data_IF_583111839063
#
_entry.id   IF_583111839063
#
_cell.length_a   1.000
_cell.length_b   1.000
_cell.length_c   1.000
_cell.angle_alpha   90.00
_cell.angle_beta   90.00
_cell.angle_gamma   90.00
#
_symmetry.space_group_name_H-M   'P 1'
#
loop_
_entity.id
_entity.type
_entity.pdbx_description
1 polymer ?
#
# COMPACT_ATOMS: atom_id res chain seq x y z
N UNK A 1 1.74 -6.07 -0.86
CA UNK A 1 3.02 -6.88 0.12
C UNK A 1 2.40 -8.12 0.86
N UNK A 2 3.32 -9.49 0.47
CA UNK A 2 3.30 -10.72 1.05
C UNK A 2 3.72 -10.71 1.95
N UNK A 3 3.33 -10.48 3.79
CA UNK A 3 3.70 -10.71 5.16
C UNK A 3 3.02 -11.23 5.92
N UNK A 4 4.27 -12.86 6.21
CA UNK A 4 3.98 -14.11 7.42
C UNK A 4 2.60 -12.85 8.34
N UNK A 5 2.21 -13.80 9.09
CA UNK A 5 1.01 -13.31 10.30
C UNK A 5 1.88 -12.96 11.61
N UNK A 6 3.12 -13.21 11.88
CA UNK A 6 3.94 -13.26 12.78
C UNK A 6 4.66 -11.73 12.61
N UNK A 7 4.97 -11.13 11.37
CA UNK A 7 5.66 -10.04 11.46
C UNK A 7 4.70 -8.82 10.85
N UNK A 8 3.13 -9.16 10.79
CA UNK A 8 2.23 -8.61 10.13
C UNK A 8 2.18 -7.40 10.94
N UNK A 9 1.92 -7.07 12.19
CA UNK A 9 1.68 -5.66 12.67
C UNK A 9 2.67 -5.54 12.68
N UNK A 10 4.29 -5.48 13.09
CA UNK A 10 5.78 -4.54 12.91
C UNK A 10 5.51 -4.20 11.78
N UNK A 11 5.42 -5.05 10.74
CA UNK A 11 5.06 -4.28 9.29
C UNK A 11 4.23 -3.28 8.49
N UNK A 12 2.88 -3.78 9.29
CA UNK A 12 1.93 -2.50 9.35
C UNK A 12 2.45 -1.23 9.82
N UNK A 13 3.18 -1.36 10.92
CA UNK A 13 3.49 0.02 12.10
C UNK A 13 4.38 0.74 11.37
N UNK A 14 5.34 -0.25 10.76
CA UNK A 14 6.56 0.49 9.72
C UNK A 14 5.75 1.26 8.41
N UNK A 15 4.89 0.56 7.77
CA UNK A 15 4.40 1.15 6.63
C UNK A 15 3.54 2.15 7.09
N UNK A 16 2.74 2.70 8.07
CA UNK A 16 2.01 3.32 8.81
C UNK A 16 3.40 4.56 9.30
N UNK A 17 3.99 4.93 9.68
CA UNK A 17 5.04 5.76 9.59
C UNK A 17 5.65 6.86 9.02
N UNK A 18 5.24 6.14 7.21
CA UNK A 18 5.37 6.67 6.32
C UNK A 18 4.12 7.62 5.67
N UNK A 19 4.75 9.30 5.60
CA UNK A 19 3.54 10.46 5.67
C UNK A 19 2.48 10.15 4.11
N UNK A 20 3.50 9.38 3.58
CA UNK A 20 2.91 9.39 2.03
C UNK A 20 1.85 8.65 2.06
N UNK A 21 1.58 7.36 3.06
CA UNK A 21 0.76 6.02 3.09
C UNK A 21 -0.53 6.86 3.18
N UNK A 22 -1.66 6.93 2.56
CA UNK A 22 -2.97 7.08 2.94
C UNK A 22 -3.84 6.31 3.90
N UNK A 23 -3.83 5.03 3.22
CA UNK A 23 -4.70 4.13 3.66
C UNK A 23 -3.54 2.43 3.74
N UNK A 24 -3.84 1.90 4.75
CA UNK A 24 -3.33 0.86 4.75
C UNK A 24 -4.53 -0.15 5.17
N UNK A 25 -4.26 -1.06 4.75
CA UNK A 25 -5.57 -2.55 4.61
C UNK A 25 -4.78 -3.94 4.98
N UNK A 26 -5.41 -4.82 6.05
CA UNK A 26 -5.29 -6.40 5.78
C UNK A 26 -6.18 -7.08 4.93
N UNK A 27 -5.83 -7.94 4.34
CA UNK A 27 -6.66 -8.60 3.34
C UNK A 27 -6.76 -10.07 3.61
N UNK A 28 -7.56 -10.95 3.14
CA UNK A 28 -7.79 -12.29 3.31
C UNK A 28 -6.92 -13.29 1.86
N UNK A 29 -5.70 -12.85 1.73
CA UNK A 29 -4.99 -13.32 0.00
C UNK A 29 -3.46 -13.22 0.33
N UNK A 30 -2.70 -14.12 -0.95
CA UNK A 30 -1.60 -13.89 -0.55
C UNK A 30 -0.72 -12.60 -0.36
N UNK A 31 -0.97 -11.90 -0.93
CA UNK A 31 -0.65 -10.66 -0.96
C UNK A 31 -1.60 -9.70 0.35
N UNK A 32 -1.34 -10.10 1.76
CA UNK A 32 -2.19 -9.55 2.95
C UNK A 32 -1.82 -8.62 3.60
N UNK A 33 -1.33 -7.42 3.04
CA UNK A 33 -0.89 -5.86 3.10
C UNK A 33 -0.77 -4.87 1.74
N UNK A 34 -2.32 -4.34 1.69
CA UNK A 34 -2.43 -3.42 0.70
C UNK A 34 -2.19 -1.99 1.25
N UNK A 35 -1.85 -0.76 0.65
CA UNK A 35 -1.84 0.55 0.93
C UNK A 35 -1.93 1.39 -0.09
N UNK A 36 -2.73 2.41 0.16
CA UNK A 36 -2.42 3.69 -1.15
C UNK A 36 -1.27 5.00 -0.53
N UNK A 37 -0.28 4.58 -1.50
CA UNK A 37 0.81 5.86 -1.56
C UNK A 37 0.01 7.03 -2.13
N UNK A 38 0.43 7.98 -1.77
CA UNK A 38 -0.21 9.63 -1.96
C UNK A 38 1.44 10.71 -2.32
N UNK A 39 1.52 11.01 -3.50
CA UNK A 39 2.94 11.59 -3.69
C UNK A 39 3.01 12.81 -4.24
N UNK A 40 3.03 14.24 -3.43
CA UNK A 40 2.73 15.44 -4.31
C UNK A 40 3.24 15.76 -5.64
N UNK A 41 4.54 14.29 -6.21
CA UNK A 41 5.21 14.45 -7.27
C UNK A 41 5.75 13.00 -7.55
N UNK A 42 5.12 12.83 -8.93
CA UNK A 42 4.99 11.24 -9.33
C UNK A 42 6.82 10.70 -9.07
N UNK A 43 7.96 11.55 -9.34
CA UNK A 43 9.59 11.04 -9.26
C UNK A 43 9.55 10.89 -7.47
N UNK A 44 8.46 11.01 -6.62
CA UNK A 44 8.95 11.04 -5.15
C UNK A 44 8.56 9.11 -4.88
N UNK A 45 7.47 9.03 -5.54
CA UNK A 45 6.93 7.61 -5.60
C UNK A 45 7.98 6.45 -5.07
N UNK A 46 8.59 6.27 -6.45
CA UNK A 46 9.93 5.49 -6.28
C UNK A 46 10.81 5.24 -5.21
N UNK A 47 11.00 6.33 -4.83
CA UNK A 47 12.10 6.73 -3.17
C UNK A 47 11.58 5.86 -2.19
N UNK A 48 10.10 6.57 -2.29
CA UNK A 48 9.07 6.05 -1.10
C UNK A 48 8.96 4.47 -1.02
N UNK A 49 8.77 4.04 -1.84
CA UNK A 49 8.59 2.46 -2.45
C UNK A 49 9.38 1.97 -1.87
N UNK A 50 11.10 1.84 -2.26
CA UNK A 50 11.90 1.38 -1.96
C UNK A 50 12.52 1.96 -0.16
N UNK A 51 12.16 2.77 0.11
CA UNK A 51 12.47 3.61 1.19
C UNK A 51 11.17 2.40 2.17
N UNK A 52 10.17 1.79 2.02
CA UNK A 52 9.07 1.26 2.91
C UNK A 52 9.94 -0.22 2.49
N UNK A 53 10.62 -0.93 0.92
CA UNK A 53 11.18 -2.24 1.26
C UNK A 53 12.22 -2.49 1.85
N UNK A 54 13.08 -1.26 1.95
CA UNK A 54 14.20 -1.13 2.72
C UNK A 54 13.64 -1.22 4.71
N UNK A 55 12.44 -0.05 4.74
CA UNK A 55 11.77 -0.34 6.42
C UNK A 55 11.87 -1.57 6.70
N UNK A 56 10.98 -2.60 5.97
CA UNK A 56 10.19 -3.67 6.74
C UNK A 56 10.91 -4.91 6.42
N UNK A 57 11.73 -5.12 4.99
CA UNK A 57 12.38 -5.64 4.26
C UNK A 57 11.90 -6.65 3.55
N UNK A 58 10.61 -6.44 3.11
CA UNK A 58 9.64 -7.06 2.13
C UNK A 58 9.13 -6.43 0.99
N UNK A 59 9.13 -6.95 -0.10
CA UNK A 59 8.90 -6.35 -2.02
C UNK A 59 7.68 -5.86 -1.49
N UNK A 60 7.68 -4.61 -2.06
CA UNK A 60 6.63 -3.60 -2.59
C UNK A 60 6.28 -3.82 -3.96
N UNK A 61 5.03 -4.04 -4.71
CA UNK A 61 4.31 -4.21 -5.85
C UNK A 61 3.77 -3.00 -5.83
N UNK A 62 4.54 -2.21 -6.50
CA UNK A 62 3.69 -0.85 -7.61
C UNK A 62 2.72 -1.28 -8.54
N UNK A 63 1.63 -1.04 -8.35
CA UNK A 63 0.65 -1.43 -8.98
C UNK A 63 -0.34 0.12 -9.18
N UNK A 64 0.47 0.87 -10.25
CA UNK A 64 -0.24 2.45 -10.49
C UNK A 64 -1.72 2.27 -11.22
N UNK A 65 -2.97 2.95 -11.14
CA UNK A 65 -3.79 2.99 -11.96
C UNK A 65 -3.69 3.59 -13.52
N UNK A 66 -3.91 2.61 -14.49
CA UNK A 66 -3.23 2.94 -15.51
C UNK A 66 -4.63 3.89 -16.32
N UNK A 67 -5.71 3.65 -16.00
CA UNK A 67 -7.04 4.05 -16.41
C UNK A 67 -7.97 4.03 -15.04
N UNK A 68 -8.92 4.70 -15.45
CA UNK A 68 -10.08 5.01 -13.90
C UNK A 68 -11.39 4.87 -14.99
N UNK A 69 -12.06 3.69 -14.20
CA UNK A 69 -13.64 3.38 -15.05
C UNK A 69 -14.20 3.22 -13.61
N UNK A 70 -15.67 4.56 -13.85
CA UNK A 70 -16.32 5.05 -13.15
C UNK A 70 -17.21 3.38 -13.12
N UNK A 71 -17.66 3.00 -12.02
CA UNK A 71 -18.85 1.94 -11.93
C UNK A 71 -20.18 2.36 -11.56
N UNK A 72 -20.26 3.57 -11.10
CA UNK A 72 -21.78 4.58 -11.01
C UNK A 72 -22.68 3.72 -10.45
N UNK A 73 -22.23 3.33 -9.51
CA UNK A 73 -22.95 2.14 -8.41
C UNK A 73 -23.69 2.94 -7.41
N UNK A 74 -25.10 2.82 -7.31
CA UNK A 74 -25.81 3.30 -6.40
C UNK A 74 -26.73 2.14 -5.66
N UNK A 75 -26.60 2.74 -3.99
CA UNK A 75 -27.46 1.71 -3.26
C UNK A 75 -28.80 2.09 -2.66
N UNK A 76 -29.31 1.87 -3.01
CA UNK A 76 -30.83 2.41 -2.14
C UNK A 76 -30.62 1.61 -0.39
N UNK A 77 -30.89 2.81 0.85
CA UNK A 77 -30.97 3.71 2.17
C UNK A 77 -32.20 2.96 2.15
#
# INVERSE_FOLDING_TARGET
MKIPDADFERVAEQVNAFPEVAHNYARDHALNLWFVLATEKPERKDAVLEAIEAATGYPVHDMPKLAEYFVGLRLEV
#
